data_IF_929277497911
#
_entry.id   IF_929277497911
#
_cell.length_a   1.000
_cell.length_b   1.000
_cell.length_c   1.000
_cell.angle_alpha   90.00
_cell.angle_beta   90.00
_cell.angle_gamma   90.00
#
_symmetry.space_group_name_H-M   'P 1'
#
loop_
_entity.id
_entity.type
_entity.pdbx_description
1 polymer ?
#
# COMPACT_ATOMS: atom_id res chain seq x y z
N UNK A 1 -5.42 -10.52 -2.51
CA UNK A 1 -4.08 -11.20 -3.51
C UNK A 1 -4.93 -12.90 -3.31
N UNK A 2 -5.44 -13.05 -2.17
CA UNK A 2 -5.45 -14.50 -2.05
C UNK A 2 -6.79 -15.17 -3.01
N UNK A 3 -7.50 -14.86 -3.79
CA UNK A 3 -8.74 -15.59 -4.92
C UNK A 3 -8.44 -15.11 -6.62
N UNK A 4 -7.18 -14.20 -6.70
CA UNK A 4 -6.15 -14.34 -8.05
C UNK A 4 -5.75 -15.45 -8.08
N UNK A 5 -4.48 -15.86 -6.89
CA UNK A 5 -3.91 -16.71 -6.79
C UNK A 5 -4.07 -17.88 -6.79
N UNK A 6 -5.13 -17.93 -5.82
CA UNK A 6 -6.44 -19.15 -6.15
C UNK A 6 -6.87 -19.97 -7.36
N UNK A 7 -7.30 -18.76 -8.28
CA UNK A 7 -7.78 -19.37 -9.41
C UNK A 7 -6.59 -19.49 -10.83
N UNK A 8 -5.29 -18.64 -10.50
CA UNK A 8 -4.25 -18.72 -11.39
C UNK A 8 -3.10 -19.04 -10.90
N UNK A 9 -2.48 -20.55 -10.27
CA UNK A 9 -1.20 -20.61 -9.82
C UNK A 9 -0.44 -20.54 -10.13
N UNK A 10 -0.09 -20.40 -11.88
CA UNK A 10 1.11 -20.16 -12.74
C UNK A 10 1.73 -18.64 -12.07
N UNK A 11 0.67 -17.78 -11.87
CA UNK A 11 0.82 -16.71 -11.17
C UNK A 11 1.89 -16.96 -10.25
N UNK A 12 1.26 -17.76 -8.55
CA UNK A 12 2.59 -17.80 -7.46
C UNK A 12 3.79 -18.18 -8.12
N UNK A 13 4.02 -19.66 -9.51
CA UNK A 13 5.00 -20.07 -9.74
C UNK A 13 6.07 -19.11 -10.48
N UNK A 14 5.38 -18.14 -11.02
CA UNK A 14 5.59 -17.01 -12.12
C UNK A 14 6.54 -16.02 -10.89
N UNK A 15 6.11 -15.97 -9.97
CA UNK A 15 6.31 -15.02 -9.09
C UNK A 15 7.86 -15.53 -8.28
N UNK A 16 7.54 -17.24 -7.85
CA UNK A 16 8.77 -17.65 -6.94
C UNK A 16 9.96 -17.60 -8.11
N UNK A 17 9.33 -17.77 -9.67
CA UNK A 17 11.09 -18.06 -10.47
C UNK A 17 11.62 -16.74 -10.70
N UNK A 18 10.12 -16.04 -11.02
CA UNK A 18 11.00 -14.64 -11.11
C UNK A 18 11.93 -13.90 -10.34
N UNK A 19 11.52 -14.33 -8.97
CA UNK A 19 12.18 -13.54 -7.29
C UNK A 19 13.33 -14.61 -7.62
N UNK A 20 13.50 -15.83 -7.89
CA UNK A 20 14.69 -16.66 -7.36
C UNK A 20 15.81 -16.01 -7.79
N UNK A 21 15.31 -15.15 -8.70
CA UNK A 21 17.52 -14.22 -9.47
C UNK A 21 17.75 -12.97 -8.75
N UNK A 22 16.34 -12.70 -8.15
CA UNK A 22 16.95 -11.45 -7.39
C UNK A 22 17.28 -11.51 -5.85
N UNK A 23 16.73 -12.37 -5.61
CA UNK A 23 17.32 -13.29 -4.34
C UNK A 23 18.54 -13.95 -4.22
N UNK A 24 18.77 -14.78 -4.95
CA UNK A 24 19.95 -14.97 -5.75
C UNK A 24 20.87 -14.49 -5.33
N UNK A 25 21.15 -12.88 -6.25
CA UNK A 25 22.33 -11.29 -5.90
C UNK A 25 22.12 -11.31 -4.87
N UNK A 26 21.12 -11.03 -3.91
CA UNK A 26 20.68 -10.42 -3.01
C UNK A 26 21.81 -11.57 -1.45
N UNK A 27 21.86 -12.88 -1.92
CA UNK A 27 22.18 -14.16 -1.20
C UNK A 27 23.80 -14.01 -1.28
N UNK A 28 24.03 -13.87 -2.55
CA UNK A 28 25.71 -14.10 -2.55
C UNK A 28 26.23 -12.67 -2.24
N UNK A 29 25.09 -11.05 -2.42
CA UNK A 29 26.01 -10.18 -2.24
C UNK A 29 26.37 -10.20 -0.52
N UNK A 30 25.15 -10.63 0.56
CA UNK A 30 25.30 -10.35 1.73
C UNK A 30 25.88 -11.52 2.82
N UNK A 31 26.13 -12.57 2.17
CA UNK A 31 26.82 -13.73 2.99
C UNK A 31 26.11 -13.98 4.36
N UNK A 32 25.06 -13.98 4.47
CA UNK A 32 23.93 -14.40 5.70
C UNK A 32 22.74 -14.79 4.83
N UNK A 33 22.60 -16.65 5.42
CA UNK A 33 21.56 -17.86 5.65
C UNK A 33 20.47 -17.62 5.71
N UNK A 34 20.20 -16.69 6.96
CA UNK A 34 19.35 -16.68 7.99
C UNK A 34 18.35 -15.46 7.86
N UNK A 35 17.53 -15.38 7.45
CA UNK A 35 15.78 -14.79 7.30
C UNK A 35 15.42 -14.31 5.81
N UNK A 36 14.54 -14.99 5.91
CA UNK A 36 12.88 -14.75 5.39
C UNK A 36 13.48 -13.67 3.99
N UNK A 37 14.05 -14.55 2.80
CA UNK A 37 14.53 -13.35 2.02
C UNK A 37 13.11 -13.37 0.89
N UNK A 38 12.15 -14.42 1.18
CA UNK A 38 11.05 -14.34 0.22
C UNK A 38 10.02 -13.61 0.40
N UNK A 39 10.46 -12.48 1.62
CA UNK A 39 9.31 -11.12 1.71
C UNK A 39 9.74 -10.62 0.89
N UNK A 40 10.02 -9.85 0.04
CA UNK A 40 10.70 -8.90 -0.73
C UNK A 40 9.56 -8.77 -1.92
N UNK A 41 10.01 -10.41 -2.76
CA UNK A 41 9.68 -9.61 -4.03
C UNK A 41 7.87 -9.62 -4.13
N UNK A 42 7.42 -10.82 -2.96
CA UNK A 42 5.73 -11.02 -3.07
C UNK A 42 5.25 -9.48 -2.34
N UNK A 43 5.93 -9.08 -1.35
CA UNK A 43 5.62 -7.80 -0.68
C UNK A 43 5.48 -6.40 -1.59
N UNK A 44 6.58 -6.63 -2.61
CA UNK A 44 6.28 -5.30 -3.55
C UNK A 44 5.21 -5.69 -4.45
N UNK A 45 4.88 -6.93 -5.36
CA UNK A 45 3.88 -6.91 -5.70
C UNK A 45 2.37 -6.56 -4.97
N UNK A 46 2.76 -6.97 -3.81
CA UNK A 46 1.32 -6.39 -3.23
C UNK A 46 1.36 -4.99 -2.74
N UNK A 47 2.20 -4.14 -2.62
CA UNK A 47 2.14 -2.86 -2.23
C UNK A 47 1.93 -2.03 -3.45
N UNK A 48 2.58 -2.78 -4.91
CA UNK A 48 2.52 -2.46 -6.24
C UNK A 48 0.99 -2.31 -6.62
N UNK A 49 0.10 -3.28 -6.55
CA UNK A 49 -1.01 -3.68 -6.58
C UNK A 49 -2.06 -3.18 -5.70
N UNK A 50 -1.36 -2.46 -4.43
CA UNK A 50 -2.47 -1.96 -3.36
C UNK A 50 -2.04 0.00 -3.73
N UNK A 51 -1.24 0.16 -4.17
CA UNK A 51 -0.73 2.09 -4.97
C UNK A 51 -2.07 1.85 -5.81
N UNK A 52 -1.93 0.98 -7.16
CA UNK A 52 -2.75 1.21 -8.46
C UNK A 52 -4.53 1.04 -7.71
N UNK A 53 -4.60 0.24 -6.69
CA UNK A 53 -6.14 0.43 -6.26
C UNK A 53 -6.44 1.83 -5.20
N UNK A 54 -5.36 2.03 -4.76
CA UNK A 54 -5.69 3.11 -3.71
C UNK A 54 -4.38 3.68 -3.93
N UNK A 55 -4.73 4.50 -5.29
CA UNK A 55 -3.65 5.57 -5.06
C UNK A 55 -3.63 6.86 -4.41
N UNK A 56 -2.78 6.96 -3.55
CA UNK A 56 -2.52 8.05 -2.41
C UNK A 56 -1.66 9.24 -3.31
N UNK A 57 -1.10 9.16 -4.22
CA UNK A 57 -0.61 10.28 -5.10
C UNK A 57 -1.49 11.45 -5.13
N UNK A 58 -2.66 11.55 -5.24
CA UNK A 58 -3.85 12.69 -5.25
C UNK A 58 -4.04 13.22 -4.12
N UNK A 59 -4.45 12.36 -3.30
CA UNK A 59 -4.87 13.04 -1.74
C UNK A 59 -3.37 13.41 -0.96
N UNK A 60 -2.20 12.99 -0.75
CA UNK A 60 -1.05 12.99 -0.36
C UNK A 60 -0.37 13.37 -1.09
N UNK A 61 0.44 14.76 -0.55
CA UNK A 61 2.06 14.59 -0.71
C UNK A 61 3.31 14.62 -0.33
N UNK A 62 4.11 13.49 -0.76
CA UNK A 62 5.28 12.79 0.31
C UNK A 62 5.71 13.68 0.45
N UNK A 63 6.37 14.06 -0.42
CA UNK A 63 7.46 15.51 -0.02
C UNK A 63 7.28 16.60 1.33
N UNK A 64 6.19 17.15 1.01
CA UNK A 64 5.53 18.12 1.70
C UNK A 64 5.32 17.54 2.71
N UNK A 65 4.83 16.05 2.94
CA UNK A 65 4.41 15.53 3.89
C UNK A 65 2.78 15.71 4.37
N UNK A 66 1.88 16.62 3.77
CA UNK A 66 0.88 17.31 3.45
C UNK A 66 0.04 16.64 2.62
N UNK A 67 -1.41 16.61 2.80
CA UNK A 67 -2.80 16.61 2.24
C UNK A 67 -3.34 17.56 1.67
N UNK A 68 -2.98 17.18 -0.23
CA UNK A 68 -3.22 17.57 -1.30
C UNK A 68 -4.42 18.96 -1.24
N UNK A 69 -4.44 20.23 -1.71
CA UNK A 69 -4.99 20.95 -1.58
C UNK A 69 -6.89 20.71 -1.76
N UNK A 70 -6.98 19.61 -3.13
CA UNK A 70 -8.22 19.18 -3.11
C UNK A 70 -8.37 18.43 -2.18
N UNK A 71 -7.99 17.42 -1.58
CA UNK A 71 -8.23 16.36 -0.21
C UNK A 71 -8.48 17.40 0.73
N UNK A 72 -8.21 18.31 1.12
CA UNK A 72 -8.14 18.85 2.44
C UNK A 72 -9.36 19.57 1.97
N UNK A 73 -9.63 20.16 0.68
CA UNK A 73 -11.23 20.98 0.33
C UNK A 73 -12.74 19.46 0.96
N UNK A 74 -12.14 18.96 0.11
CA UNK A 74 -12.83 17.47 -0.07
C UNK A 74 -13.52 16.92 1.52
N UNK A 75 -12.23 16.85 2.68
CA UNK A 75 -12.76 16.91 3.98
C UNK A 75 -13.02 17.81 4.43
N UNK A 76 -12.93 19.20 4.46
CA UNK A 76 -13.67 20.28 5.24
C UNK A 76 -15.15 20.46 5.20
N UNK A 77 -15.62 19.79 3.65
CA UNK A 77 -17.02 19.65 3.59
C UNK A 77 -17.41 18.47 3.50
N UNK A 78 -16.78 17.82 3.80
CA UNK A 78 -17.18 16.42 4.73
C UNK A 78 -17.74 16.63 6.14
N UNK A 79 -16.52 17.13 6.77
CA UNK A 79 -16.64 17.40 8.33
C UNK A 79 -17.95 18.55 8.22
N UNK A 80 -17.88 19.66 7.96
CA UNK A 80 -19.00 20.54 7.96
C UNK A 80 -20.70 19.56 8.00
N UNK A 81 -20.66 19.04 6.71
CA UNK A 81 -21.93 18.24 6.62
C UNK A 81 -22.11 17.40 7.38
N UNK A 82 -21.13 17.11 8.43
CA UNK A 82 -21.19 15.91 9.53
C UNK A 82 -21.28 16.46 10.82
N UNK A 83 -21.07 17.81 10.77
CA UNK A 83 -21.02 19.20 12.23
C UNK A 83 -22.39 19.57 12.33
N UNK A 84 -23.16 18.84 13.14
CA UNK A 84 -24.64 18.93 13.03
C UNK A 84 -24.88 20.51 14.00
N UNK A 85 -24.47 20.33 15.31
CA UNK A 85 -24.34 20.95 15.94
C UNK A 85 -23.66 22.37 16.06
N UNK A 86 -22.63 22.50 15.16
CA UNK A 86 -21.67 23.65 14.35
C UNK A 86 -20.49 24.02 15.65
N UNK A 87 -20.33 22.92 16.29
CA UNK A 87 -19.16 23.33 17.32
C UNK A 87 -17.91 23.38 16.68
N UNK A 88 -17.55 22.93 15.66
CA UNK A 88 -15.76 22.30 15.10
C UNK A 88 -15.75 21.33 15.33
N UNK A 89 -16.56 20.27 15.93
CA UNK A 89 -15.55 19.19 16.40
C UNK A 89 -16.56 17.73 15.40
N UNK A 90 -16.23 16.91 15.30
CA UNK A 90 -17.25 15.51 14.85
C UNK A 90 -17.55 15.04 16.38
N UNK A 91 -18.63 15.14 16.21
CA UNK A 91 -19.37 13.65 17.63
C UNK A 91 -18.93 12.54 17.95
N UNK A 92 -18.16 12.02 18.40
CA UNK A 92 -17.49 11.48 19.11
C UNK A 92 -18.86 9.89 18.91
N UNK A 93 -18.72 8.79 17.76
CA UNK A 93 -19.77 7.88 18.19
C UNK A 93 -19.22 7.27 19.44
N UNK A 94 -20.20 7.47 20.43
CA UNK A 94 -20.06 6.90 21.80
C UNK A 94 -20.97 5.28 21.49
#
# INVERSE_FOLDING_TARGET
>A
MLPIMQQFREIETCIECSAYKLIQILCHYLQQPEADDYLQVSEVFYYGQKSVLRPTAPLFDQEAQTLRPRCVRALKRIFILCDHDRDGALNDFG
#
